data_IF_455121402194
#
_entry.id   IF_455121402194
#
_cell.length_a   1.000
_cell.length_b   1.000
_cell.length_c   1.000
_cell.angle_alpha   90.00
_cell.angle_beta   90.00
_cell.angle_gamma   90.00
#
_symmetry.space_group_name_H-M   'P 1'
#
loop_
_entity.id
_entity.type
_entity.pdbx_description
1 polymer ?
#
# COMPACT_ATOMS: atom_id res chain seq x y z
N UNK A 1 31.37 5.90 24.44
CA UNK A 1 29.59 6.29 24.05
C UNK A 1 29.59 5.63 22.61
N UNK A 2 28.70 4.51 22.34
CA UNK A 2 28.48 3.90 21.36
C UNK A 2 27.42 4.82 20.46
N UNK A 3 27.88 5.54 19.12
CA UNK A 3 27.59 6.06 18.42
C UNK A 3 25.93 5.68 18.68
N UNK A 4 24.46 6.36 18.65
CA UNK A 4 23.39 6.12 18.24
C UNK A 4 23.12 6.10 17.04
N UNK A 5 22.63 4.43 16.74
CA UNK A 5 22.35 4.44 15.11
C UNK A 5 21.02 4.88 14.60
N UNK A 6 21.14 5.78 13.64
CA UNK A 6 20.12 6.38 12.59
C UNK A 6 19.41 5.57 12.39
N UNK A 7 17.82 5.52 12.39
CA UNK A 7 17.30 5.30 11.50
C UNK A 7 16.80 5.96 10.18
N UNK A 8 17.25 4.85 9.07
CA UNK A 8 16.87 5.47 7.52
C UNK A 8 15.55 4.49 7.36
N UNK A 9 14.57 5.54 6.82
CA UNK A 9 13.78 4.98 6.19
C UNK A 9 13.50 5.05 4.38
N UNK A 10 13.34 3.91 3.75
CA UNK A 10 13.25 4.13 2.49
C UNK A 10 11.74 3.51 2.07
N UNK A 11 10.80 4.01 1.47
CA UNK A 11 9.29 4.11 1.02
C UNK A 11 8.94 3.36 -0.85
N UNK A 12 9.47 1.74 -0.58
CA UNK A 12 9.25 1.33 -2.12
C UNK A 12 7.72 1.57 -2.37
N UNK A 13 7.23 2.65 -2.55
CA UNK A 13 5.82 2.75 -3.50
C UNK A 13 6.06 4.24 -4.25
N UNK A 14 5.18 3.92 -4.88
CA UNK A 14 4.73 6.09 -5.79
C UNK A 14 3.06 6.23 -5.36
N UNK A 15 2.97 5.37 -4.15
CA UNK A 15 1.60 5.74 -4.27
C UNK A 15 1.74 7.20 -3.53
N UNK A 16 0.48 8.18 -3.86
CA UNK A 16 0.55 9.36 -2.76
C UNK A 16 0.30 9.22 -1.61
N UNK A 17 -1.27 8.19 -1.31
CA UNK A 17 -1.72 8.41 0.20
C UNK A 17 -1.00 7.49 1.21
N UNK A 18 0.28 6.55 0.39
CA UNK A 18 1.44 5.82 1.41
C UNK A 18 2.29 6.72 1.55
N UNK A 19 2.86 7.49 0.68
CA UNK A 19 3.95 8.65 0.73
C UNK A 19 3.16 9.91 2.44
N UNK A 20 2.02 10.19 2.29
CA UNK A 20 1.13 11.32 3.32
C UNK A 20 1.31 10.61 4.57
N UNK A 21 0.58 8.90 4.62
CA UNK A 21 0.30 8.55 6.28
C UNK A 21 2.17 8.09 6.46
N UNK A 22 3.28 8.07 5.73
CA UNK A 22 4.54 7.34 6.53
C UNK A 22 5.16 9.16 7.05
N UNK A 23 4.61 10.08 6.08
CA UNK A 23 4.64 12.05 6.54
C UNK A 23 4.16 11.93 7.90
N UNK A 24 2.56 11.16 8.05
CA UNK A 24 2.13 12.10 9.03
C UNK A 24 2.44 11.14 10.44
N UNK A 25 3.11 10.01 10.21
CA UNK A 25 3.60 9.12 11.24
C UNK A 25 5.18 9.84 11.57
N UNK A 26 5.18 10.98 10.72
CA UNK A 26 6.56 11.70 11.46
C UNK A 26 7.58 10.92 11.24
N UNK A 27 7.64 10.28 10.31
CA UNK A 27 8.82 9.80 9.95
C UNK A 27 9.41 10.18 8.35
N UNK A 28 10.96 10.48 8.23
CA UNK A 28 11.25 11.02 7.04
C UNK A 28 11.67 9.62 5.98
N UNK A 29 11.40 9.47 5.00
CA UNK A 29 12.34 8.86 4.30
C UNK A 29 12.68 9.05 3.08
N UNK A 30 13.47 8.17 2.34
CA UNK A 30 13.59 8.21 0.69
C UNK A 30 12.40 7.89 -0.14
N UNK A 31 12.54 8.09 -1.42
CA UNK A 31 11.31 7.21 -2.25
C UNK A 31 12.01 6.49 -3.58
N UNK A 32 11.90 5.44 -3.05
CA UNK A 32 12.49 4.01 -4.52
C UNK A 32 11.22 3.33 -4.78
N UNK A 33 11.32 3.41 -6.14
CA UNK A 33 9.89 2.48 -6.85
C UNK A 33 10.80 1.56 -7.39
N UNK A 34 10.04 0.31 -7.41
CA UNK A 34 9.50 -1.07 -8.27
C UNK A 34 9.12 -1.12 -9.42
N UNK A 35 9.76 -1.37 -10.55
CA UNK A 35 9.11 -2.11 -11.38
C UNK A 35 8.76 -2.99 -11.80
N UNK A 36 8.01 -3.92 -11.19
CA UNK A 36 7.61 -5.54 -11.45
C UNK A 36 6.24 -5.42 -12.23
N UNK A 37 6.35 -6.79 -12.93
CA UNK A 37 4.79 -6.85 -13.39
C UNK A 37 4.09 -7.69 -12.49
N UNK A 38 3.45 -6.85 -11.55
CA UNK A 38 2.38 -7.16 -10.76
C UNK A 38 1.23 -8.14 -11.03
N UNK A 39 0.81 -8.46 -12.67
CA UNK A 39 0.17 -9.20 -13.55
C UNK A 39 0.47 -10.62 -13.60
N UNK A 40 1.83 -10.84 -13.46
CA UNK A 40 2.42 -12.26 -13.67
C UNK A 40 2.14 -13.22 -11.92
N UNK A 41 2.12 -12.28 -10.92
CA UNK A 41 2.02 -12.75 -9.73
C UNK A 41 0.49 -12.79 -9.58
N UNK A 42 -0.12 -14.07 -8.87
CA UNK A 42 -1.23 -14.86 -8.66
C UNK A 42 -1.40 -15.34 -7.50
N UNK A 43 -2.13 -15.25 -6.40
CA UNK A 43 -2.86 -16.15 -5.51
C UNK A 43 -4.35 -15.99 -5.32
N UNK A 44 -4.89 -17.12 -4.71
CA UNK A 44 -6.20 -17.93 -5.02
C UNK A 44 -6.80 -16.46 -3.52
N UNK A 45 -6.58 -16.75 -2.44
CA UNK A 45 -6.50 -15.81 -1.20
C UNK A 45 -5.58 -14.16 -1.51
N UNK A 46 -6.59 -13.09 -1.47
CA UNK A 46 -6.03 -11.86 -1.81
C UNK A 46 -5.08 -11.46 -0.38
N UNK A 47 -5.28 -11.79 0.81
CA UNK A 47 -3.93 -11.70 1.98
C UNK A 47 -2.36 -12.11 1.02
N UNK A 48 -2.55 -13.48 0.64
CA UNK A 48 -1.77 -14.17 0.12
C UNK A 48 -1.01 -13.33 -0.99
N UNK A 49 -1.85 -12.60 -1.51
CA UNK A 49 -1.40 -11.59 -3.12
C UNK A 49 -0.96 -10.83 -2.52
N UNK A 50 -1.54 -10.23 -1.49
CA UNK A 50 -0.82 -8.54 -1.57
C UNK A 50 0.50 -8.87 -0.76
N UNK A 51 0.63 -9.94 0.17
CA UNK A 51 1.84 -9.86 1.20
C UNK A 51 2.85 -10.63 -0.19
N UNK A 52 3.00 -11.27 -1.28
CA UNK A 52 3.93 -11.65 -2.25
C UNK A 52 4.07 -10.71 -3.18
N UNK A 53 2.94 -9.81 -3.25
CA UNK A 53 3.18 -8.24 -4.22
C UNK A 53 4.36 -7.26 -3.68
N UNK A 54 3.89 -7.70 -2.40
CA UNK A 54 4.85 -6.39 -1.17
C UNK A 54 6.24 -7.11 -1.56
N UNK A 55 6.58 -8.68 -1.17
CA UNK A 55 7.86 -8.93 -1.15
C UNK A 55 8.73 -9.07 -2.63
N UNK A 56 7.95 -9.15 -3.68
CA UNK A 56 8.52 -9.06 -5.50
C UNK A 56 9.01 -7.48 -5.42
N UNK A 57 8.18 -6.58 -4.56
CA UNK A 57 8.31 -5.00 -5.00
C UNK A 57 10.08 -5.02 -4.43
N UNK A 58 9.77 -5.54 -2.70
CA UNK A 58 11.38 -5.23 -1.99
C UNK A 58 12.51 -5.51 -2.86
N UNK A 59 12.47 -7.51 -3.06
CA UNK A 59 13.04 -8.01 -3.90
C UNK A 59 13.83 -7.31 -4.85
N UNK A 60 12.91 -6.42 -6.15
CA UNK A 60 13.09 -5.52 -7.33
C UNK A 60 13.85 -4.15 -6.92
N UNK A 61 13.65 -3.93 -5.68
CA UNK A 61 14.21 -2.49 -4.98
C UNK A 61 15.47 -2.71 -4.25
N UNK A 62 15.81 -4.03 -3.91
CA UNK A 62 17.19 -4.32 -2.96
C UNK A 62 17.78 -4.54 -4.35
N UNK A 63 17.51 -5.29 -5.83
CA UNK A 63 18.35 -5.51 -6.91
C UNK A 63 18.76 -4.15 -7.86
N UNK A 64 17.74 -3.55 -7.73
CA UNK A 64 18.10 -1.76 -8.34
C UNK A 64 19.28 -1.17 -7.02
N UNK A 65 18.96 -1.49 -6.08
CA UNK A 65 19.91 -0.89 -4.97
C UNK A 65 21.27 -1.47 -4.86
N UNK A 66 21.43 -3.13 -5.78
CA UNK A 66 22.62 -3.59 -5.99
C UNK A 66 23.15 -2.90 -6.43
N UNK A 67 22.88 -2.96 -8.13
CA UNK A 67 23.10 -2.06 -9.24
C UNK A 67 23.49 -0.98 -9.35
N UNK A 68 23.11 0.33 -8.33
CA UNK A 68 22.98 1.58 -8.82
C UNK A 68 24.64 1.95 -7.33
N UNK A 69 25.11 1.08 -6.60
CA UNK A 69 26.28 1.05 -5.60
C UNK A 69 25.23 1.54 -4.23
N UNK A 70 24.23 1.75 -4.15
CA UNK A 70 23.69 2.00 -2.60
C UNK A 70 23.14 1.03 -1.89
N UNK A 71 23.61 -0.26 -2.20
CA UNK A 71 24.02 -1.44 -1.34
C UNK A 71 24.82 -1.16 -0.37
N UNK A 72 26.11 -0.72 -1.02
CA UNK A 72 27.43 -0.87 -0.64
C UNK A 72 27.20 0.66 0.55
N UNK A 73 27.12 0.97 0.38
CA UNK A 73 26.87 2.92 1.24
C UNK A 73 26.30 2.46 2.11
N UNK A 74 25.25 1.44 2.42
CA UNK A 74 24.31 1.29 3.16
C UNK A 74 24.98 0.12 4.42
N UNK A 75 25.72 -1.03 4.17
CA UNK A 75 26.04 -1.90 4.66
C UNK A 75 27.56 -1.17 5.17
N UNK A 76 28.02 -0.66 4.47
CA UNK A 76 29.27 0.52 5.35
C UNK A 76 28.58 1.74 6.35
N UNK A 77 27.61 1.38 6.44
CA UNK A 77 27.19 2.93 7.53
C UNK A 77 27.13 2.13 8.91
N UNK A 78 26.78 3.05 9.78
CA UNK A 78 26.18 2.46 11.15
C UNK A 78 25.04 2.35 11.25
N UNK A 79 24.28 3.49 10.55
CA UNK A 79 22.82 3.60 10.04
C UNK A 79 22.12 2.47 10.20
N UNK A 80 21.08 1.73 11.21
CA UNK A 80 19.72 0.81 10.12
C UNK A 80 18.97 1.75 9.41
N UNK A 81 19.22 0.72 8.01
CA UNK A 81 18.33 1.04 6.78
C UNK A 81 17.26 0.22 6.82
N UNK A 82 15.80 1.01 6.78
CA UNK A 82 14.62 -0.22 6.70
C UNK A 82 13.87 -0.10 5.50
N UNK A 83 13.89 -0.44 4.46
CA UNK A 83 12.90 -0.64 3.52
C UNK A 83 11.62 -0.81 3.42
N UNK A 84 10.57 0.08 3.34
CA UNK A 84 8.91 -0.41 3.27
C UNK A 84 8.29 -0.62 2.12
N UNK A 85 8.06 -1.73 2.15
CA UNK A 85 6.59 -2.37 0.41
C UNK A 85 5.83 -1.86 1.05
N UNK A 86 4.20 -2.34 0.40
CA UNK A 86 3.37 -2.79 0.49
C UNK A 86 2.08 -2.69 -0.63
N UNK A 87 1.44 -3.58 -0.85
CA UNK A 87 0.38 -3.50 -1.95
C UNK A 87 -1.17 -3.73 -1.09
N UNK A 88 -2.14 -3.56 -2.28
CA UNK A 88 -3.31 -3.47 -1.70
C UNK A 88 -4.04 -3.91 -2.76
N UNK A 89 -5.32 -4.41 -2.65
CA UNK A 89 -6.12 -5.26 -3.79
C UNK A 89 -7.49 -4.63 -2.69
N UNK A 90 -8.99 -4.96 -3.48
CA UNK A 90 -10.46 -4.54 -3.02
C UNK A 90 -10.95 -5.68 -3.11
N UNK A 91 -11.60 -6.29 -2.49
CA UNK A 91 -12.37 -7.14 -2.53
C UNK A 91 -14.17 -7.10 -3.02
N UNK A 92 -15.26 -7.25 -3.17
CA UNK A 92 -16.07 -7.16 -3.53
C UNK A 92 -17.09 -8.23 -3.65
N UNK A 93 -18.19 -8.93 -3.13
CA UNK A 93 -18.80 -10.41 -3.80
C UNK A 93 -17.36 -11.05 -3.69
N UNK A 94 -16.60 -11.36 -3.42
CA UNK A 94 -15.57 -12.00 -3.32
C UNK A 94 -14.93 -11.89 -4.49
N UNK A 95 -14.74 -11.14 -5.21
CA UNK A 95 -13.77 -11.30 -6.46
C UNK A 95 -12.76 -10.08 -5.85
N UNK A 96 -11.25 -10.19 -6.18
CA UNK A 96 -10.63 -9.12 -6.12
C UNK A 96 -10.48 -8.23 -7.83
N UNK A 97 -10.52 -7.16 -7.11
CA UNK A 97 -10.19 -5.92 -7.85
C UNK A 97 -9.18 -5.77 -7.55
N UNK A 98 -8.26 -5.31 -8.45
CA UNK A 98 -6.96 -4.98 -8.82
C UNK A 98 -7.21 -3.27 -9.36
N UNK A 99 -6.31 -2.36 -9.93
CA UNK A 99 -6.65 -1.25 -10.71
C UNK A 99 -7.40 -1.21 -11.94
N UNK A 100 -8.06 -0.59 -12.14
CA UNK A 100 -9.30 -0.92 -13.05
C UNK A 100 -8.17 -0.23 -14.69
N UNK A 101 -8.67 -1.18 -15.37
CA UNK A 101 -7.98 -0.43 -17.40
C UNK A 101 -8.61 0.14 -17.60
N UNK A 102 -9.58 0.10 -17.81
CA UNK A 102 -11.25 0.42 -18.43
C UNK A 102 -12.06 1.66 -17.91
N UNK A 103 -12.88 2.66 -18.28
CA UNK A 103 -13.49 3.00 -18.19
C UNK A 103 -14.62 2.34 -17.64
N UNK A 104 -15.29 1.27 -18.43
CA UNK A 104 -16.30 0.43 -18.14
C UNK A 104 -15.80 -0.80 -16.98
N UNK A 105 -14.58 -0.67 -16.62
CA UNK A 105 -14.21 -1.66 -15.70
C UNK A 105 -14.30 -0.83 -14.39
N UNK A 106 -13.60 0.15 -14.41
CA UNK A 106 -13.97 1.39 -13.15
C UNK A 106 -15.43 1.62 -13.25
N UNK A 107 -16.36 1.61 -13.92
CA UNK A 107 -17.70 2.13 -14.06
C UNK A 107 -18.41 0.56 -13.20
N UNK A 108 -17.76 -0.25 -13.31
CA UNK A 108 -18.75 -1.82 -13.03
C UNK A 108 -18.31 -1.71 -11.27
N UNK A 109 -16.73 -1.42 -11.35
CA UNK A 109 -16.27 -1.44 -9.82
C UNK A 109 -17.01 -0.51 -8.91
N UNK A 110 -16.85 1.18 -9.12
CA UNK A 110 -17.98 1.95 -8.25
C UNK A 110 -19.47 1.36 -8.07
N UNK A 111 -19.99 1.01 -8.96
CA UNK A 111 -21.46 0.91 -9.15
C UNK A 111 -22.07 -0.01 -8.45
N UNK A 112 -21.09 -1.74 -8.12
CA UNK A 112 -21.31 -2.59 -7.57
C UNK A 112 -21.05 -2.26 -5.81
N UNK A 113 -20.50 -1.00 -5.42
CA UNK A 113 -20.06 -0.37 -4.27
C UNK A 113 -21.35 0.20 -3.86
N UNK A 114 -22.11 0.48 -4.55
CA UNK A 114 -23.35 1.43 -4.01
C UNK A 114 -24.82 0.38 -3.66
N UNK A 115 -24.96 1.08 -2.17
CA UNK A 115 -26.03 0.81 -1.06
C UNK A 115 -24.91 -0.58 -0.68
N UNK A 116 -23.59 -1.11 -0.78
CA UNK A 116 -23.37 -2.37 -0.32
C UNK A 116 -22.13 -1.79 0.03
N UNK A 117 -21.05 -3.21 0.16
CA UNK A 117 -19.47 -2.31 0.69
C UNK A 117 -18.08 -3.17 -0.04
N UNK A 118 -17.01 -2.57 -0.20
CA UNK A 118 -15.85 -2.94 -0.33
C UNK A 118 -15.09 -3.25 0.91
N UNK A 119 -14.02 -4.58 0.76
CA UNK A 119 -13.35 -4.52 1.79
C UNK A 119 -12.07 -4.24 1.22
N UNK A 120 -11.01 -3.96 1.30
CA UNK A 120 -9.58 -3.36 1.60
C UNK A 120 -8.63 -4.24 2.00
N UNK A 121 -8.07 -5.30 1.35
CA UNK A 121 -7.12 -6.00 2.03
C UNK A 121 -5.76 -5.46 1.36
N UNK A 122 -4.76 -5.07 2.76
CA UNK A 122 -3.56 -4.61 1.88
C UNK A 122 -2.47 -4.80 3.32
N UNK A 123 -1.10 -4.85 2.84
CA UNK A 123 0.07 -5.78 2.97
C UNK A 123 1.54 -4.41 3.47
N UNK A 124 1.89 -5.14 4.13
CA UNK A 124 3.23 -3.93 4.54
C UNK A 124 4.25 -5.05 5.29
N UNK A 125 5.17 -4.51 4.25
CA UNK A 125 6.46 -5.57 4.50
C UNK A 125 7.93 -4.41 4.62
N UNK A 126 8.42 -4.68 5.96
CA UNK A 126 9.53 -4.21 6.40
C UNK A 126 10.95 -4.70 6.03
N UNK A 127 11.71 -4.78 5.24
CA UNK A 127 12.78 -5.35 5.61
C UNK A 127 14.10 -4.43 6.24
N UNK A 128 15.14 -4.72 7.00
CA UNK A 128 16.28 -4.40 7.46
C UNK A 128 17.32 -4.61 6.19
N UNK A 129 17.72 -3.65 5.18
CA UNK A 129 18.43 -3.47 4.11
C UNK A 129 19.63 -4.04 4.41
N UNK A 130 20.52 -4.11 5.79
CA UNK A 130 21.69 -4.60 5.98
C UNK A 130 21.90 -6.26 6.74
N UNK A 131 20.65 -6.65 7.38
CA UNK A 131 20.43 -7.92 7.91
C UNK A 131 19.96 -9.20 6.65
N UNK A 132 19.02 -8.23 5.87
CA UNK A 132 17.77 -9.11 5.11
C UNK A 132 16.67 -9.69 5.80
N UNK A 133 16.97 -9.33 7.64
CA UNK A 133 15.62 -9.41 7.89
C UNK A 133 13.78 -9.05 7.87
N UNK A 134 12.89 -9.39 7.72
CA UNK A 134 12.11 -8.99 6.87
C UNK A 134 10.54 -9.49 8.06
N UNK A 135 10.18 -8.84 8.11
CA UNK A 135 8.86 -8.97 8.89
C UNK A 135 7.39 -8.36 7.82
N UNK A 136 6.49 -8.94 7.64
CA UNK A 136 5.30 -7.99 7.48
C UNK A 136 4.07 -8.59 7.65
N UNK A 137 2.87 -8.17 7.48
CA UNK A 137 1.46 -8.75 7.73
C UNK A 137 0.50 -7.78 6.62
N UNK A 138 -0.71 -8.39 6.92
CA UNK A 138 -1.75 -7.48 6.79
C UNK A 138 -2.97 -6.85 7.51
N UNK A 139 -3.62 -6.48 6.45
CA UNK A 139 -4.88 -5.97 7.35
C UNK A 139 -5.96 -5.43 6.21
N UNK A 140 -6.91 -5.86 7.21
CA UNK A 140 -8.31 -5.49 6.48
C UNK A 140 -9.42 -4.41 6.93
N UNK A 141 -9.62 -4.01 6.31
CA UNK A 141 -11.16 -2.77 6.20
C UNK A 141 -11.89 -3.12 5.25
N UNK A 142 -13.08 -1.77 5.69
CA UNK A 142 -14.40 -2.37 5.39
C UNK A 142 -15.00 -1.19 4.84
N UNK A 143 -15.51 -0.79 4.03
CA UNK A 143 -16.21 0.67 3.05
C UNK A 143 -17.32 0.56 3.12
N UNK A 144 -18.35 0.59 3.86
CA UNK A 144 -19.98 0.94 3.40
C UNK A 144 -20.37 2.01 2.76
N UNK A 145 -21.19 2.12 1.70
CA UNK A 145 -21.58 3.08 0.99
C UNK A 145 -22.72 3.21 0.94
N UNK A 146 -23.30 4.50 1.29
CA UNK A 146 -24.76 4.96 0.34
C UNK A 146 -24.99 4.87 -0.94
N UNK A 147 -26.02 5.24 -1.24
CA UNK A 147 -26.97 4.98 -2.48
C UNK A 147 -25.18 6.25 -3.55
N UNK A 148 -24.65 5.42 -4.60
CA UNK A 148 -23.72 6.18 -5.33
C UNK A 148 -24.41 6.42 -6.62
N UNK A 149 -24.97 7.93 -6.75
CA UNK A 149 -25.52 8.90 -7.83
C UNK A 149 -24.58 8.26 -9.52
N UNK A 150 -24.90 7.65 -10.12
CA UNK A 150 -24.63 7.41 -11.40
C UNK A 150 -23.33 8.85 -12.22
N UNK A 151 -23.80 10.33 -11.72
CA UNK A 151 -23.32 11.03 -11.83
C UNK A 151 -21.92 11.39 -11.08
N UNK A 152 -22.06 10.77 -10.00
CA UNK A 152 -21.00 10.93 -9.35
C UNK A 152 -19.78 9.70 -9.90
N UNK A 153 -20.31 8.50 -10.39
CA UNK A 153 -19.40 7.56 -11.19
C UNK A 153 -18.92 8.19 -12.39
N UNK A 154 -19.66 8.76 -13.42
CA UNK A 154 -19.07 9.64 -14.54
C UNK A 154 -17.72 10.30 -14.05
N UNK A 155 -17.80 11.39 -13.25
CA UNK A 155 -17.15 12.35 -12.78
C UNK A 155 -15.84 11.88 -12.18
N UNK A 156 -16.18 10.89 -11.45
CA UNK A 156 -14.46 10.04 -10.74
C UNK A 156 -14.19 9.45 -11.87
N UNK A 157 -14.64 8.87 -13.01
CA UNK A 157 -13.91 8.24 -14.23
C UNK A 157 -13.33 9.54 -15.19
N UNK A 158 -13.87 10.24 -15.50
CA UNK A 158 -13.40 11.38 -15.83
C UNK A 158 -12.20 12.16 -15.91
N UNK A 159 -11.95 12.50 -14.18
CA UNK A 159 -11.04 12.76 -13.09
C UNK A 159 -9.86 11.86 -13.60
N UNK A 160 -9.80 10.87 -13.64
CA UNK A 160 -9.08 9.99 -14.24
C UNK A 160 -8.33 9.28 -12.97
N UNK A 161 -8.80 9.56 -11.72
CA UNK A 161 -7.54 9.23 -10.31
C UNK A 161 -8.04 7.65 -9.80
N UNK A 162 -9.27 7.38 -10.24
CA UNK A 162 -9.69 6.06 -10.56
C UNK A 162 -8.78 4.74 -11.08
N UNK A 163 -8.12 4.78 -11.87
CA UNK A 163 -7.35 4.34 -12.71
C UNK A 163 -5.75 3.79 -11.92
N UNK A 164 -5.46 4.56 -10.78
CA UNK A 164 -4.42 4.66 -10.20
C UNK A 164 -4.66 3.93 -8.54
N UNK A 165 -5.68 3.65 -8.57
CA UNK A 165 -5.80 3.05 -7.46
C UNK A 165 -6.61 1.34 -6.96
N UNK A 166 -6.55 0.55 -6.02
CA UNK A 166 -6.87 -0.46 -6.26
C UNK A 166 -9.20 -0.76 -6.21
N UNK A 167 -9.41 -1.07 -7.33
CA UNK A 167 -10.98 -1.33 -7.25
C UNK A 167 -11.37 0.01 -7.34
N UNK A 168 -10.80 1.26 -8.10
CA UNK A 168 -11.51 2.45 -8.31
C UNK A 168 -11.80 3.16 -7.04
N UNK A 169 -11.26 2.52 -5.47
CA UNK A 169 -11.61 3.09 -4.51
C UNK A 169 -10.93 4.65 -3.84
N UNK A 170 -11.49 5.60 -4.25
CA UNK A 170 -11.00 6.74 -3.61
C UNK A 170 -11.66 7.27 -2.19
N UNK A 171 -11.74 7.03 -1.21
CA UNK A 171 -12.65 7.31 -0.27
C UNK A 171 -12.54 8.65 0.47
N UNK A 172 -11.59 9.47 0.55
CA UNK A 172 -11.15 10.80 0.91
C UNK A 172 -11.78 11.77 -0.47
N UNK A 173 -12.08 10.84 -1.38
CA UNK A 173 -12.03 12.22 -2.33
C UNK A 173 -13.83 12.88 -2.14
N UNK A 174 -13.64 14.32 -2.67
CA UNK A 174 -14.51 15.03 -2.48
C UNK A 174 -16.21 14.46 -2.85
N UNK A 175 -16.31 13.69 -3.90
CA UNK A 175 -17.48 12.97 -4.63
C UNK A 175 -17.72 12.14 -3.69
N UNK A 176 -16.91 11.54 -2.98
CA UNK A 176 -16.89 9.78 -2.54
C UNK A 176 -16.85 9.64 -1.01
N UNK A 177 -16.31 11.05 -0.47
CA UNK A 177 -16.24 10.91 1.05
C UNK A 177 -17.86 11.29 1.42
N UNK A 178 -18.83 11.96 1.15
CA UNK A 178 -19.94 12.20 1.53
C UNK A 178 -20.82 11.07 1.18
N UNK A 179 -20.53 10.01 0.29
CA UNK A 179 -21.33 8.90 0.31
C UNK A 179 -20.76 7.61 1.06
N UNK A 180 -20.08 7.83 1.64
CA UNK A 180 -19.26 6.59 2.86
C UNK A 180 -20.57 6.34 3.96
N UNK A 181 -20.90 5.56 4.33
CA UNK A 181 -22.08 4.96 5.13
C UNK A 181 -21.05 4.61 6.65
N UNK A 182 -19.75 3.81 6.54
CA UNK A 182 -19.34 3.29 7.87
C UNK A 182 -18.04 2.67 7.02
N UNK A 183 -17.32 2.45 8.00
CA UNK A 183 -15.34 2.32 8.28
C UNK A 183 -15.64 1.34 9.11
N UNK A 184 -15.56 -0.24 8.89
CA UNK A 184 -14.75 -0.88 10.17
C UNK A 184 -13.80 -1.46 9.75
N UNK A 185 -12.38 -1.04 10.24
CA UNK A 185 -11.23 -0.86 10.52
C UNK A 185 -10.70 0.67 10.36
N UNK A 186 -9.73 0.89 10.44
CA UNK A 186 -9.16 2.57 9.97
C UNK A 186 -8.74 2.74 8.69
N UNK A 187 -9.18 4.15 8.41
CA UNK A 187 -8.79 4.69 6.89
C UNK A 187 -7.43 4.86 6.37
N UNK A 188 -6.27 4.97 7.55
CA UNK A 188 -5.19 4.46 7.21
C UNK A 188 -5.10 2.99 6.46
N UNK A 189 -5.74 2.20 6.86
CA UNK A 189 -5.43 1.04 6.17
C UNK A 189 -6.13 0.87 5.02
N UNK A 190 -7.75 1.44 4.62
CA UNK A 190 -8.05 2.01 3.59
C UNK A 190 -7.42 2.44 2.34
N UNK A 191 -6.88 3.40 3.06
CA UNK A 191 -5.36 4.42 2.25
C UNK A 191 -4.11 3.74 1.86
N UNK A 192 -4.49 2.18 1.85
CA UNK A 192 -3.39 1.24 1.80
C UNK A 192 -1.91 1.65 2.65
N UNK A 193 -1.76 2.08 3.81
CA UNK A 193 -0.67 1.98 4.81
C UNK A 193 -1.13 1.84 6.52
N UNK A 194 -1.28 0.75 6.48
CA UNK A 194 -2.03 0.65 8.32
C UNK A 194 -1.16 1.37 9.02
N UNK A 195 -1.48 2.60 9.68
CA UNK A 195 -0.17 2.98 10.60
C UNK A 195 0.47 2.17 11.91
N UNK A 196 -0.69 1.62 12.39
CA UNK A 196 -0.27 0.61 13.72
C UNK A 196 0.52 -0.36 13.16
N UNK A 197 -0.13 -1.48 12.71
CA UNK A 197 0.85 -2.50 11.93
C UNK A 197 2.05 -1.66 11.40
N UNK A 198 1.92 -1.20 10.11
CA UNK A 198 3.73 -0.46 9.79
C UNK A 198 4.58 0.26 11.51
N UNK A 199 4.00 0.61 11.93
CA UNK A 199 4.71 0.78 13.41
C UNK A 199 5.37 -0.52 13.95
N UNK A 200 4.41 -1.29 13.85
CA UNK A 200 4.90 -2.71 14.98
C UNK A 200 6.35 -3.24 14.06
N UNK A 201 6.20 -3.04 12.70
CA UNK A 201 6.58 -3.95 11.65
C UNK A 201 8.36 -3.34 11.72
N UNK A 202 8.12 -2.16 12.05
CA UNK A 202 9.39 -1.11 12.01
C UNK A 202 10.22 -1.41 13.12
N UNK A 203 8.83 -1.36 14.21
CA UNK A 203 9.92 -1.44 15.56
C UNK A 203 10.65 -3.00 15.61
N UNK A 204 9.88 -4.19 15.09
CA UNK A 204 10.09 -5.50 15.04
C UNK A 204 11.86 -5.45 14.23
N UNK A 205 11.82 -4.70 13.38
CA UNK A 205 12.66 -4.94 11.99
C UNK A 205 14.07 -3.79 12.71
N UNK A 206 13.69 -2.94 13.43
CA UNK A 206 15.16 -2.40 14.14
C UNK A 206 15.96 -3.17 15.50
N UNK A 207 14.81 -3.97 16.03
CA UNK A 207 15.23 -4.74 17.25
C UNK A 207 16.16 -5.87 16.08
N UNK A 208 17.23 -6.06 17.22
CA UNK A 208 18.21 -7.63 16.75
C UNK A 208 17.55 -8.58 16.91
N UNK A 209 17.68 -9.63 16.09
CA UNK A 209 17.02 -10.96 16.15
C UNK A 209 17.80 -11.76 17.66
#
# INVERSE_FOLDING_TARGET
>A
MAASSALRLILGSSSASRRQILSEMGYQFTLLSADIDEKAIRKEKPEELVVALAHAKADAILEKMQNNGMMKEIVDSQDTTLLITADQVVVHDGVIREKPSTPEEAREFIKGYSESHAATIGSVLVTNVKTGVRRDGWDKAEVYFHKIPDKVVESLIEEGNVFYVAGGLLVEHPLTSPLVEAIVGTIDSVMGLPKALTETLIKESFSEP
#
